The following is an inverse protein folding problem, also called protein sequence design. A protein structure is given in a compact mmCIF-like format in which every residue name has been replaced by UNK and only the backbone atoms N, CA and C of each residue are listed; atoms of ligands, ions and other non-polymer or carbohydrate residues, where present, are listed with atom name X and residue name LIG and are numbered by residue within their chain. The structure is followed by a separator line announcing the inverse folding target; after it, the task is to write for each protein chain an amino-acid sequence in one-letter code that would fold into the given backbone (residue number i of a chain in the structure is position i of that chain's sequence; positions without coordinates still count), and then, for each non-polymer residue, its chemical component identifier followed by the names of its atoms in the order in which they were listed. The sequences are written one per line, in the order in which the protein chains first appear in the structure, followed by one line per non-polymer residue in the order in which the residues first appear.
data_IF_791802854973
#
_entry.id   IF_791802854973
#
_cell.length_a   1.000
_cell.length_b   1.000
_cell.length_c   1.000
_cell.angle_alpha   90.00
_cell.angle_beta   90.00
_cell.angle_gamma   90.00
#
_symmetry.space_group_name_H-M   'P 1'
#
loop_
_entity.id
_entity.type
_entity.pdbx_description
1 polymer ?
#
# COMPACT_ATOMS: atom_id res chain seq x y z
N UNK A 1 -51.98 -11.55 -34.60
CA UNK A 1 -51.85 -10.58 -33.16
C UNK A 1 -52.16 -11.69 -32.20
N UNK A 2 -50.64 -11.83 -31.84
CA UNK A 2 -50.22 -11.87 -30.56
C UNK A 2 -49.22 -10.59 -29.42
N UNK A 3 -50.08 -10.16 -28.90
CA UNK A 3 -48.85 -9.25 -28.15
C UNK A 3 -48.15 -10.04 -27.04
N UNK A 4 -47.23 -10.03 -26.99
CA UNK A 4 -45.61 -10.09 -26.09
C UNK A 4 -45.45 -8.64 -25.22
N UNK A 5 -46.15 -8.39 -24.28
CA UNK A 5 -45.23 -7.66 -23.41
C UNK A 5 -44.86 -8.08 -22.54
N UNK A 6 -43.14 -7.94 -22.64
CA UNK A 6 -42.07 -8.15 -22.42
C UNK A 6 -41.91 -7.54 -20.70
N UNK A 7 -42.40 -7.77 -19.82
CA UNK A 7 -42.19 -7.01 -18.76
C UNK A 7 -40.92 -6.58 -18.11
N UNK A 8 -40.26 -5.41 -18.22
CA UNK A 8 -39.31 -5.06 -17.39
C UNK A 8 -39.22 -5.15 -15.57
N UNK A 9 -38.11 -6.35 -15.29
CA UNK A 9 -38.44 -6.11 -14.01
C UNK A 9 -37.19 -5.24 -13.60
N UNK A 10 -37.77 -4.22 -13.20
CA UNK A 10 -36.66 -3.27 -12.12
C UNK A 10 -35.93 -3.87 -11.23
N UNK A 11 -34.82 -3.92 -11.75
CA UNK A 11 -34.28 -3.95 -10.31
C UNK A 11 -34.00 -3.15 -9.22
N UNK A 12 -33.53 -3.49 -7.58
CA UNK A 12 -33.99 -2.66 -6.99
C UNK A 12 -32.97 -1.42 -7.13
N UNK A 13 -33.37 -0.42 -6.95
CA UNK A 13 -32.87 0.72 -6.98
C UNK A 13 -31.67 0.91 -6.02
N UNK A 14 -30.16 1.25 -6.11
CA UNK A 14 -29.30 1.39 -5.99
C UNK A 14 -29.30 2.40 -4.57
N UNK A 15 -28.53 1.97 -3.70
CA UNK A 15 -29.23 1.99 -2.40
C UNK A 15 -28.04 3.62 -2.26
N UNK A 16 -29.23 4.87 -1.76
CA UNK A 16 -28.51 6.43 -2.09
C UNK A 16 -26.89 6.10 -1.66
N UNK A 17 -25.33 6.09 -2.00
CA UNK A 17 -24.74 6.16 -1.43
C UNK A 17 -24.14 7.47 -0.89
N UNK A 18 -24.07 7.26 0.54
CA UNK A 18 -23.73 8.44 1.66
C UNK A 18 -23.06 9.52 1.44
N UNK A 19 -22.97 10.60 1.45
CA UNK A 19 -21.79 11.94 0.78
C UNK A 19 -20.59 11.23 1.61
N UNK A 20 -19.55 11.65 1.46
CA UNK A 20 -17.95 11.72 1.72
C UNK A 20 -18.64 12.13 3.50
N UNK A 21 -18.37 13.12 3.58
CA UNK A 21 -18.91 13.88 4.73
C UNK A 21 -19.76 13.03 5.92
N UNK A 22 -20.85 12.38 5.37
CA UNK A 22 -21.96 11.62 5.68
C UNK A 22 -21.38 10.40 6.51
N UNK A 23 -20.45 9.87 5.77
CA UNK A 23 -19.85 8.57 6.10
C UNK A 23 -18.79 8.44 7.17
N UNK A 24 -17.82 9.45 7.22
CA UNK A 24 -17.44 9.80 8.36
C UNK A 24 -18.02 10.22 9.75
N UNK A 25 -19.68 11.01 9.29
CA UNK A 25 -19.79 11.33 10.81
C UNK A 25 -21.01 9.85 11.48
N UNK A 26 -20.56 8.54 11.09
CA UNK A 26 -21.33 7.64 11.15
C UNK A 26 -19.75 6.66 11.59
N UNK A 27 -18.71 6.94 12.25
CA UNK A 27 -17.74 5.96 13.19
C UNK A 27 -18.39 4.65 13.87
N UNK A 28 -17.58 4.51 13.97
CA UNK A 28 -17.84 2.48 14.41
C UNK A 28 -18.28 2.87 15.91
N UNK A 29 -18.62 2.49 16.50
CA UNK A 29 -19.00 2.28 18.19
C UNK A 29 -17.72 2.16 18.84
N UNK A 30 -17.34 1.65 18.92
CA UNK A 30 -15.89 1.23 19.22
C UNK A 30 -14.64 2.69 18.79
N UNK A 31 -14.57 3.03 17.94
CA UNK A 31 -13.93 4.23 17.64
C UNK A 31 -14.43 5.73 18.22
N UNK A 32 -15.83 5.80 18.16
CA UNK A 32 -16.37 6.76 18.91
C UNK A 32 -16.03 6.34 20.80
N UNK A 33 -16.00 5.21 21.22
CA UNK A 33 -15.56 5.27 22.35
C UNK A 33 -14.29 4.95 22.99
N UNK A 34 -13.34 5.06 21.91
CA UNK A 34 -12.18 4.78 22.40
C UNK A 34 -11.50 6.54 22.20
N UNK A 35 -12.24 7.47 21.28
CA UNK A 35 -11.90 8.90 21.35
C UNK A 35 -12.58 9.30 22.37
N UNK A 36 -13.61 8.67 22.93
CA UNK A 36 -14.42 9.46 24.42
C UNK A 36 -13.49 8.95 25.74
N UNK A 37 -13.08 7.76 25.54
CA UNK A 37 -12.12 7.73 26.66
C UNK A 37 -10.92 8.30 27.12
N UNK A 38 -10.31 8.92 25.71
CA UNK A 38 -8.75 9.82 25.64
C UNK A 38 -9.12 10.92 25.57
N UNK A 39 -10.26 11.78 25.03
CA UNK A 39 -10.66 12.67 25.71
C UNK A 39 -11.44 13.18 27.13
N UNK A 40 -12.18 12.17 27.68
CA UNK A 40 -12.25 12.12 29.22
C UNK A 40 -11.24 12.23 29.96
N UNK A 41 -10.35 11.15 29.66
CA UNK A 41 -8.79 11.81 30.48
C UNK A 41 -8.31 12.53 30.13
N UNK A 42 -8.90 13.53 29.52
CA UNK A 42 -8.27 15.08 28.93
C UNK A 42 -6.91 14.74 27.89
N UNK A 43 -6.76 14.36 26.90
CA UNK A 43 -5.75 13.84 25.95
C UNK A 43 -6.83 14.15 24.77
N UNK A 44 -6.31 14.92 23.71
CA UNK A 44 -6.95 15.03 22.30
C UNK A 44 -6.56 13.43 21.62
N UNK A 45 -7.99 13.15 20.83
CA UNK A 45 -7.27 12.05 19.97
C UNK A 45 -8.29 12.09 19.03
N UNK A 46 -7.92 11.96 17.57
CA UNK A 46 -7.81 11.66 16.12
C UNK A 46 -8.12 10.32 15.73
N UNK A 47 -9.25 9.85 14.73
CA UNK A 47 -9.19 8.95 13.64
C UNK A 47 -8.26 9.20 12.72
N UNK A 48 -7.31 8.37 12.27
CA UNK A 48 -6.44 8.67 11.53
C UNK A 48 -6.16 7.88 10.12
N UNK A 49 -5.20 8.42 9.21
CA UNK A 49 -4.48 7.59 8.21
C UNK A 49 -5.43 7.06 7.15
N UNK A 50 -5.33 5.30 7.10
CA UNK A 50 -5.82 4.35 5.87
C UNK A 50 -7.85 4.60 6.48
N UNK A 51 -8.04 4.48 7.85
CA UNK A 51 -9.34 4.52 7.89
C UNK A 51 -10.49 6.08 7.37
N UNK A 52 -9.71 6.96 7.48
CA UNK A 52 -10.27 8.37 7.22
C UNK A 52 -10.37 8.26 5.65
N UNK A 53 -8.91 7.80 4.82
CA UNK A 53 -9.27 7.59 3.52
C UNK A 53 -10.27 6.85 2.95
N UNK A 54 -10.09 5.52 3.38
CA UNK A 54 -11.54 4.47 3.17
C UNK A 54 -12.67 5.16 3.01
N UNK A 55 -12.47 5.69 4.82
CA UNK A 55 -14.08 5.99 4.57
C UNK A 55 -15.01 7.42 3.75
N UNK A 56 -13.40 8.09 3.37
CA UNK A 56 -14.02 9.13 2.20
C UNK A 56 -14.32 8.49 1.11
N UNK A 57 -13.43 7.32 0.03
CA UNK A 57 -13.78 6.98 -0.45
C UNK A 57 -15.14 5.67 -0.47
N UNK A 58 -15.34 5.92 0.64
CA UNK A 58 -16.78 4.89 0.63
C UNK A 58 -16.04 3.94 0.55
N UNK A 59 -15.37 2.90 0.53
CA UNK A 59 -14.82 1.61 1.06
C UNK A 59 -15.13 1.09 2.40
N UNK A 60 -15.78 -0.28 2.53
CA UNK A 60 -15.24 -0.74 3.67
C UNK A 60 -14.12 -0.73 4.33
N UNK A 61 -13.89 -0.09 5.59
CA UNK A 61 -12.86 0.02 6.68
C UNK A 61 -12.92 -0.81 7.86
N UNK A 62 -11.99 -1.61 8.39
CA UNK A 62 -12.17 -2.44 9.48
C UNK A 62 -11.51 -2.18 10.32
N UNK A 63 -10.12 -1.67 9.99
CA UNK A 63 -9.03 -1.43 11.09
C UNK A 63 -9.57 0.64 11.38
N UNK A 64 -9.64 0.39 12.84
CA UNK A 64 -9.13 2.05 13.25
C UNK A 64 -8.19 2.12 13.91
N UNK A 65 -7.09 3.45 13.46
CA UNK A 65 -6.51 3.96 14.22
C UNK A 65 -6.38 5.27 14.69
N UNK A 66 -6.23 5.27 15.89
CA UNK A 66 -6.06 6.47 16.73
C UNK A 66 -4.70 7.39 16.98
N UNK A 67 -4.61 8.59 16.88
CA UNK A 67 -3.52 9.35 17.33
C UNK A 67 -4.23 10.15 18.32
N UNK A 68 -3.28 10.13 19.22
CA UNK A 68 -3.56 10.92 20.94
C UNK A 68 -2.50 11.72 21.02
N UNK A 69 -2.43 12.38 21.61
CA UNK A 69 -1.91 13.92 22.26
C UNK A 69 -1.24 12.74 23.98
N UNK A 70 -1.71 11.71 24.43
CA UNK A 70 -1.59 10.98 25.60
C UNK A 70 -0.17 10.04 25.10
N UNK A 71 0.20 9.74 26.15
CA UNK A 71 1.55 9.14 26.15
C UNK A 71 0.99 7.61 25.70
N UNK A 72 1.77 6.80 25.52
CA UNK A 72 1.15 5.27 25.60
C UNK A 72 0.61 5.00 26.72
N UNK A 73 1.50 5.02 28.06
CA UNK A 73 1.13 4.37 29.23
C UNK A 73 0.29 5.01 29.52
N UNK A 74 -0.52 6.95 29.62
CA UNK A 74 -1.27 7.17 30.27
C UNK A 74 -2.36 6.91 28.67
N UNK A 75 -2.57 6.84 27.45
CA UNK A 75 -3.07 5.96 26.87
C UNK A 75 -3.72 4.47 27.51
N UNK A 76 -2.98 3.68 27.17
CA UNK A 76 -3.03 2.63 28.23
C UNK A 76 -3.95 2.46 30.08
N UNK A 77 -3.70 3.13 30.78
CA UNK A 77 -4.49 3.57 31.83
C UNK A 77 -5.83 4.39 31.65
N UNK A 78 -5.58 4.96 30.80
CA UNK A 78 -7.41 5.56 30.45
C UNK A 78 -8.17 4.08 29.96
N UNK A 79 -7.56 3.55 29.38
CA UNK A 79 -8.75 2.81 28.42
C UNK A 79 -8.73 1.43 29.73
N UNK A 80 -7.62 1.27 30.85
CA UNK A 80 -8.15 -0.14 32.04
C UNK A 80 -8.91 0.45 32.67
N UNK A 81 -8.75 1.70 33.33
CA UNK A 81 -9.87 2.63 34.15
C UNK A 81 -11.44 2.48 33.38
N UNK A 82 -10.97 2.37 32.17
CA UNK A 82 -12.73 2.33 31.45
C UNK A 82 -12.98 0.78 31.14
N UNK A 83 -12.46 -0.06 31.82
CA UNK A 83 -12.62 -1.78 32.03
C UNK A 83 -12.30 -1.83 30.64
N UNK A 84 -11.76 -1.50 29.64
CA UNK A 84 -11.09 -1.88 28.01
C UNK A 84 -9.67 -3.11 28.50
N UNK A 85 -9.35 -4.10 27.98
CA UNK A 85 -8.16 -5.17 28.16
C UNK A 85 -7.22 -4.12 26.80
N UNK A 86 -5.73 -4.17 27.07
CA UNK A 86 -4.53 -3.61 26.26
C UNK A 86 -3.91 -4.67 26.20
N UNK A 87 -2.90 -4.20 25.38
CA UNK A 87 -1.79 -5.02 24.70
C UNK A 87 -0.88 -4.03 24.42
N UNK A 88 0.37 -4.31 24.97
CA UNK A 88 1.76 -3.38 24.69
C UNK A 88 2.03 -3.81 23.12
N UNK A 89 1.67 -3.44 22.26
CA UNK A 89 2.11 -3.56 20.61
C UNK A 89 3.17 -3.26 19.98
N UNK A 90 3.18 -1.54 20.58
CA UNK A 90 4.76 -1.14 19.72
C UNK A 90 5.10 -0.52 20.50
N UNK A 91 5.17 0.22 22.14
CA UNK A 91 5.84 0.77 23.07
C UNK A 91 6.57 1.53 22.48
N UNK A 92 7.73 1.16 21.75
CA UNK A 92 8.91 1.51 21.68
C UNK A 92 8.86 2.66 20.61
N UNK A 93 7.65 2.60 19.70
CA UNK A 93 6.76 3.83 18.79
C UNK A 93 5.82 4.32 19.25
N UNK A 94 5.60 4.24 20.44
CA UNK A 94 4.42 5.16 21.27
C UNK A 94 3.07 4.28 21.20
N UNK A 95 3.06 3.36 20.96
CA UNK A 95 1.65 2.05 20.27
C UNK A 95 1.07 1.18 21.41
N UNK A 96 -0.21 1.54 21.50
CA UNK A 96 -0.95 0.41 22.59
C UNK A 96 -2.32 -0.41 22.00
N UNK A 97 -2.55 -1.58 21.52
CA UNK A 97 -4.03 -2.02 21.22
C UNK A 97 -4.93 -1.59 22.29
N UNK A 98 -5.67 -1.46 22.43
CA UNK A 98 -7.13 -1.63 23.62
C UNK A 98 -8.33 -1.82 22.61
N UNK A 99 -9.34 -3.36 23.36
CA UNK A 99 -9.78 -3.56 22.81
C UNK A 99 -11.28 -3.09 23.68
N UNK A 100 -11.35 -2.00 22.86
CA UNK A 100 -13.05 -1.65 22.78
C UNK A 100 -14.39 -2.21 22.37
N UNK A 101 -15.26 -2.36 22.57
CA UNK A 101 -16.65 -3.05 22.52
C UNK A 101 -15.99 -4.87 21.95
N UNK A 102 -14.86 -5.80 22.41
CA UNK A 102 -14.24 -6.64 21.11
C UNK A 102 -13.98 -6.67 20.43
N UNK A 103 -13.53 -5.51 19.87
CA UNK A 103 -12.69 -4.63 18.92
C UNK A 103 -11.64 -4.00 19.07
N UNK A 104 -10.17 -4.71 18.68
CA UNK A 104 -8.61 -3.89 18.77
C UNK A 104 -8.80 -2.59 18.05
N UNK A 105 -8.47 -1.61 19.06
CA UNK A 105 -7.80 -0.69 18.35
C UNK A 105 -6.61 0.12 18.59
N UNK A 106 -6.18 0.12 17.46
CA UNK A 106 -4.59 1.05 17.22
C UNK A 106 -4.56 2.20 17.95
N UNK A 107 -3.55 2.73 19.26
CA UNK A 107 -3.70 3.73 19.57
C UNK A 107 -2.18 4.33 19.94
N UNK A 108 -1.97 5.23 19.09
CA UNK A 108 -0.24 5.78 19.21
C UNK A 108 -0.32 7.68 19.34
N UNK A 109 0.72 7.62 20.51
CA UNK A 109 1.22 9.03 20.60
C UNK A 109 1.64 9.45 19.61
N UNK A 110 1.15 10.99 19.53
CA UNK A 110 1.38 11.72 18.37
C UNK A 110 3.50 12.16 18.61
N UNK A 111 3.79 11.97 17.15
CA UNK A 111 5.11 11.40 17.11
C UNK A 111 5.77 12.30 16.25
N UNK A 112 7.27 12.36 16.18
CA UNK A 112 8.12 12.68 14.96
C UNK A 112 9.03 11.93 15.06
N UNK A 113 9.54 11.73 14.44
CA UNK A 113 10.50 11.05 13.26
C UNK A 113 11.61 11.59 13.25
N UNK A 114 12.94 11.53 14.19
CA UNK A 114 13.98 11.91 13.65
C UNK A 114 15.04 11.56 12.82
N UNK A 115 16.29 12.34 12.54
CA UNK A 115 16.99 11.65 10.72
C UNK A 115 17.11 10.00 11.13
N UNK A 116 16.88 9.59 10.04
CA UNK A 116 17.29 7.91 9.59
C UNK A 116 18.59 8.13 9.37
N UNK A 117 19.37 7.13 10.18
CA UNK A 117 21.01 6.68 10.01
C UNK A 117 21.06 5.74 8.59
N UNK A 118 20.21 4.81 8.67
CA UNK A 118 19.71 3.49 7.74
C UNK A 118 18.74 3.53 7.18
N UNK A 119 18.16 4.70 6.74
CA UNK A 119 17.19 4.70 5.89
C UNK A 119 15.76 3.45 6.19
N UNK A 120 15.83 3.23 7.56
CA UNK A 120 14.71 2.24 7.91
C UNK A 120 14.13 2.44 9.49
N UNK A 121 15.46 3.04 10.51
CA UNK A 121 14.82 3.05 11.66
C UNK A 121 14.87 4.74 12.04
N UNK A 122 14.19 5.33 12.79
CA UNK A 122 14.54 6.73 12.88
C UNK A 122 15.38 6.83 14.33
N UNK A 123 16.26 7.49 14.40
CA UNK A 123 17.70 7.52 15.53
C UNK A 123 16.74 7.69 16.35
N UNK A 124 15.89 8.57 16.65
CA UNK A 124 14.97 9.00 17.51
C UNK A 124 13.90 9.46 17.32
N UNK A 125 12.92 8.45 18.44
CA UNK A 125 11.27 9.14 18.46
C UNK A 125 11.32 10.00 19.51
N UNK A 126 10.49 11.02 18.87
CA UNK A 126 10.68 12.23 19.94
C UNK A 126 8.63 12.37 19.89
N UNK A 127 8.16 12.71 21.08
CA UNK A 127 6.86 12.44 21.23
C UNK A 127 6.29 14.15 20.95
N UNK A 128 5.11 14.54 20.29
CA UNK A 128 4.58 15.91 20.41
C UNK A 128 3.37 15.95 20.67
N UNK A 129 2.70 17.07 20.91
CA UNK A 129 1.82 17.49 21.38
C UNK A 129 0.76 17.61 20.36
N UNK A 130 1.47 18.16 18.85
CA UNK A 130 0.41 18.89 18.08
C UNK A 130 0.57 17.73 17.06
N UNK A 131 -1.02 17.68 16.47
CA UNK A 131 -1.31 16.23 15.37
C UNK A 131 -0.85 16.71 13.94
N UNK A 132 -0.61 17.71 13.72
CA UNK A 132 -0.18 18.24 11.99
C UNK A 132 1.11 17.73 12.16
N UNK A 133 2.18 17.92 13.26
CA UNK A 133 3.26 17.66 13.13
C UNK A 133 3.30 15.37 13.01
N UNK A 134 2.08 15.01 13.63
CA UNK A 134 2.31 13.84 13.41
C UNK A 134 1.80 13.25 11.85
N UNK A 135 1.11 14.78 11.30
CA UNK A 135 0.67 13.97 9.93
C UNK A 135 1.57 14.52 9.47
N UNK A 136 2.50 15.28 9.46
CA UNK A 136 3.63 15.70 8.63
C UNK A 136 4.66 14.45 8.40
N UNK A 137 4.96 13.79 8.99
CA UNK A 137 5.62 12.55 9.08
C UNK A 137 4.95 11.25 8.23
N UNK A 138 3.87 11.74 7.98
CA UNK A 138 3.41 10.25 7.27
C UNK A 138 3.67 10.22 5.95
N UNK A 139 3.75 9.02 5.02
CA UNK A 139 3.82 8.69 3.91
C UNK A 139 3.45 9.62 2.48
N UNK A 140 2.13 9.29 2.59
CA UNK A 140 1.36 10.05 1.47
C UNK A 140 0.40 11.34 2.08
N UNK A 141 0.16 12.32 1.49
CA UNK A 141 -0.96 13.26 1.89
C UNK A 141 -2.48 12.00 1.75
N UNK A 142 -3.07 11.79 1.20
CA UNK A 142 -4.03 10.42 0.95
C UNK A 142 -4.17 10.08 2.17
N UNK A 143 -3.36 9.46 3.31
CA UNK A 143 -2.89 8.59 4.23
C UNK A 143 -2.33 10.13 5.69
N UNK A 144 -2.16 11.45 5.27
CA UNK A 144 -2.14 12.19 6.09
C UNK A 144 -3.68 12.81 6.60
N UNK A 145 -4.56 12.54 6.51
CA UNK A 145 -6.08 13.04 7.25
C UNK A 145 -6.30 12.56 8.47
N UNK A 146 -7.09 13.05 9.02
CA UNK A 146 -7.39 12.95 10.71
C UNK A 146 -8.98 13.47 10.64
N UNK A 147 -9.72 12.48 11.73
CA UNK A 147 -11.01 13.12 11.68
C UNK A 147 -11.62 12.63 13.11
N UNK A 148 -12.06 13.93 13.40
CA UNK A 148 -13.37 13.80 15.01
C UNK A 148 -14.35 14.57 14.56
N UNK A 149 -15.31 13.86 15.30
CA UNK A 149 -16.78 14.05 15.02
C UNK A 149 -17.01 15.13 15.54
N UNK A 150 -17.20 15.74 16.27
CA UNK A 150 -17.32 17.26 16.82
C UNK A 150 -15.98 18.29 16.24
N UNK A 151 -14.89 17.93 15.65
CA UNK A 151 -13.98 19.07 14.94
C UNK A 151 -13.91 18.99 13.76
N UNK A 152 -14.19 17.96 12.82
CA UNK A 152 -14.32 17.13 11.55
C UNK A 152 -13.06 17.01 10.77
N UNK A 153 -12.74 16.83 9.41
CA UNK A 153 -11.74 16.61 8.45
C UNK A 153 -10.65 18.01 8.76
N UNK A 154 -9.12 17.32 9.60
CA UNK A 154 -8.33 17.99 9.16
C UNK A 154 -7.49 17.51 8.38
N UNK A 155 -7.50 18.16 7.30
CA UNK A 155 -6.27 18.05 5.95
C UNK A 155 -5.28 19.15 5.84
N UNK A 156 -4.07 18.83 6.52
CA UNK A 156 -3.05 20.36 6.15
C UNK A 156 -2.51 19.79 4.85
N UNK A 157 -2.59 18.56 4.97
CA UNK A 157 -1.95 18.92 3.43
C UNK A 157 -2.58 18.78 2.04
N UNK A 158 -3.52 18.22 2.16
CA UNK A 158 -4.48 18.61 0.85
C UNK A 158 -4.84 17.20 0.04
N UNK A 159 -5.12 16.14 0.89
CA UNK A 159 -5.25 14.77 1.08
C UNK A 159 -6.36 14.51 0.65
N UNK A 160 -7.86 15.93 0.90
CA UNK A 160 -9.06 15.12 0.45
C UNK A 160 -8.82 15.56 -1.12
N UNK A 161 -8.19 16.59 -1.72
CA UNK A 161 -8.26 16.88 -3.03
C UNK A 161 -7.32 15.56 -3.98
N UNK A 162 -6.36 15.33 -3.65
CA UNK A 162 -5.56 14.23 -4.00
C UNK A 162 -6.83 12.92 -4.15
N UNK A 163 -7.57 12.33 -2.92
CA UNK A 163 -8.35 11.65 -3.18
C UNK A 163 -9.10 12.05 -4.06
N UNK A 164 -10.10 13.06 -4.13
CA UNK A 164 -11.07 13.15 -5.51
C UNK A 164 -10.12 13.03 -7.30
N UNK A 165 -8.66 13.54 -7.13
CA UNK A 165 -8.24 13.16 -7.96
C UNK A 165 -7.77 11.67 -8.48
N UNK A 166 -7.78 11.22 -7.79
CA UNK A 166 -6.87 10.05 -7.52
C UNK A 166 -5.41 10.02 -7.85
N UNK A 167 -5.05 10.75 -7.40
CA UNK A 167 -3.24 10.93 -6.64
C UNK A 167 -3.17 10.89 -5.64
N UNK A 168 -1.43 9.47 -5.93
CA UNK A 168 -0.70 9.73 -4.81
C UNK A 168 0.47 10.64 -4.73
N UNK A 169 0.35 11.29 -3.58
CA UNK A 169 1.54 12.26 -3.70
C UNK A 169 2.16 12.05 -2.19
N UNK A 170 3.17 12.11 -2.22
CA UNK A 170 4.43 12.00 -1.20
C UNK A 170 3.63 13.71 0.10
N UNK A 171 3.69 13.24 1.31
CA UNK A 171 3.63 14.45 2.07
C UNK A 171 5.13 15.14 1.96
N UNK A 172 4.95 16.62 1.83
CA UNK A 172 6.21 17.50 1.70
C UNK A 172 7.08 17.41 0.83
N UNK A 173 8.53 17.25 0.96
CA UNK A 173 9.53 16.93 0.05
C UNK A 173 9.56 15.63 -0.28
N UNK A 174 9.24 14.92 -2.04
CA UNK A 174 9.73 13.66 -1.88
C UNK A 174 10.82 12.73 -1.81
N UNK A 175 11.63 14.29 -1.63
CA UNK A 175 12.92 12.88 -1.71
C UNK A 175 13.79 13.07 -0.65
N UNK A 176 13.01 13.75 0.80
CA UNK A 176 13.40 13.94 1.77
C UNK A 176 12.21 12.54 2.37
N UNK A 177 11.26 12.65 1.90
CA UNK A 177 10.32 11.45 2.40
C UNK A 177 10.64 9.92 2.32
N UNK A 178 11.20 9.78 0.99
CA UNK A 178 11.63 8.40 0.37
C UNK A 178 13.24 8.58 1.08
N UNK A 179 14.41 9.70 1.09
CA UNK A 179 15.19 8.99 1.83
C UNK A 179 15.16 8.63 3.61
N UNK A 180 13.90 8.98 4.10
CA UNK A 180 14.09 8.67 5.19
C UNK A 180 13.09 6.99 5.77
N UNK A 181 12.79 6.60 5.03
CA UNK A 181 12.34 5.26 4.69
C UNK A 181 12.15 5.11 3.38
N UNK A 182 13.01 4.69 2.94
CA UNK A 182 12.99 3.69 1.71
C UNK A 182 11.52 2.44 1.67
N UNK A 183 11.13 1.85 2.64
CA UNK A 183 10.13 1.32 2.59
C UNK A 183 8.71 1.58 1.85
N UNK A 184 8.58 3.09 1.82
CA UNK A 184 7.57 4.23 1.13
C UNK A 184 7.55 4.25 -0.33
N UNK A 185 8.51 3.97 -0.72
CA UNK A 185 8.94 3.41 -1.82
C UNK A 185 7.89 2.40 -2.61
N UNK A 186 8.20 0.97 -1.99
CA UNK A 186 7.01 -0.02 -2.39
C UNK A 186 5.46 0.17 -1.68
N UNK A 187 5.57 0.89 -0.80
CA UNK A 187 3.30 1.34 -0.26
C UNK A 187 3.23 2.02 -1.70
N UNK A 188 4.09 3.61 -2.04
CA UNK A 188 3.74 3.64 -3.54
C UNK A 188 3.15 2.80 -4.48
N UNK A 189 3.78 2.14 -4.50
CA UNK A 189 3.54 1.10 -5.89
C UNK A 189 2.61 0.33 -4.71
N UNK A 190 1.90 -0.04 -3.98
CA UNK A 190 1.20 -0.91 -3.90
C UNK A 190 -0.24 -0.27 -3.42
N UNK A 191 -0.43 1.00 -3.10
CA UNK A 191 -1.28 2.39 -3.44
C UNK A 191 -1.39 2.14 -4.23
N UNK A 192 -0.76 2.59 -5.12
CA UNK A 192 -1.05 2.66 -6.66
C UNK A 192 -1.66 1.30 -7.49
N UNK A 193 -1.73 0.11 -6.39
CA UNK A 193 -1.85 -1.01 -7.16
C UNK A 193 -3.24 -1.45 -6.42
N UNK A 194 -3.52 -0.81 -5.29
CA UNK A 194 -4.76 -0.89 -4.21
C UNK A 194 -6.25 -0.67 -4.74
N UNK A 195 -5.25 0.95 -4.93
CA UNK A 195 -6.53 2.06 -5.26
C UNK A 195 -6.82 2.70 -6.44
N UNK A 196 -5.77 2.32 -7.25
CA UNK A 196 -6.06 2.70 -8.31
C UNK A 196 -5.33 4.03 -9.22
N UNK A 197 -4.61 4.64 -8.07
CA UNK A 197 -4.22 6.29 -7.90
C UNK A 197 -2.88 6.37 -8.91
N UNK A 198 -3.05 7.11 -9.89
CA UNK A 198 -1.97 7.54 -10.59
C UNK A 198 -0.91 8.51 -9.33
N UNK A 199 0.72 7.91 -9.47
CA UNK A 199 1.38 8.71 -8.46
C UNK A 199 1.69 9.86 -9.29
N UNK A 200 2.30 11.27 -8.69
CA UNK A 200 2.03 12.30 -9.35
C UNK A 200 3.76 12.26 -9.20
N UNK A 201 3.39 13.44 -10.40
CA UNK A 201 5.40 12.89 -10.83
C UNK A 201 6.44 13.39 -10.49
N UNK A 202 6.31 14.30 -9.58
CA UNK A 202 7.38 14.92 -8.32
C UNK A 202 7.47 13.70 -7.83
N UNK A 203 6.94 13.09 -6.65
CA UNK A 203 6.88 11.49 -6.73
C UNK A 203 7.34 10.92 -6.96
N UNK A 204 7.09 10.33 -8.41
CA UNK A 204 7.21 9.19 -8.73
C UNK A 204 8.64 9.57 -9.67
N UNK A 205 8.89 10.53 -9.99
CA UNK A 205 11.00 10.90 -10.04
C UNK A 205 11.71 10.94 -8.88
N UNK A 206 11.37 11.19 -7.64
CA UNK A 206 11.93 10.95 -6.47
C UNK A 206 11.68 8.74 -6.41
N UNK A 207 10.82 8.27 -6.26
CA UNK A 207 10.64 7.04 -6.03
C UNK A 207 11.99 6.19 -6.82
N UNK A 208 11.88 6.49 -8.39
CA UNK A 208 13.20 6.31 -8.95
C UNK A 208 14.52 7.04 -8.59
N UNK A 209 14.77 7.70 -7.98
CA UNK A 209 16.03 8.48 -7.49
C UNK A 209 16.21 7.41 -5.95
N UNK A 210 15.62 7.59 -5.75
CA UNK A 210 15.52 5.97 -4.34
C UNK A 210 15.90 5.13 -4.22
N UNK A 211 15.36 4.30 -5.18
CA UNK A 211 14.64 2.85 -5.70
C UNK A 211 16.49 2.06 -4.97
N UNK A 212 17.14 2.47 -5.18
CA UNK A 212 18.60 2.01 -4.81
C UNK A 212 18.55 1.36 -3.12
N UNK A 213 17.78 2.69 -2.47
CA UNK A 213 17.61 2.40 -0.92
C UNK A 213 16.30 0.96 -0.52
N UNK A 214 16.41 0.73 -1.47
CA UNK A 214 15.55 -0.98 -1.31
C UNK A 214 16.27 -1.98 -0.82
N UNK A 215 17.39 -1.97 -1.21
CA UNK A 215 18.52 -2.92 -1.06
C UNK A 215 18.81 -2.94 0.78
N UNK A 216 18.50 -1.63 1.16
CA UNK A 216 18.63 -2.00 3.08
C UNK A 216 17.12 -2.17 3.37
N UNK A 217 15.93 -2.75 3.02
CA UNK A 217 15.16 -3.22 3.59
C UNK A 217 15.28 -4.78 3.85
N UNK A 218 14.67 -5.24 5.01
CA UNK A 218 14.32 -6.32 5.23
C UNK A 218 13.42 -6.67 4.20
N UNK A 219 13.95 -8.48 3.66
CA UNK A 219 13.22 -9.33 2.84
C UNK A 219 11.85 -9.51 3.03
N UNK A 220 11.70 -9.42 4.40
CA UNK A 220 10.47 -9.71 5.06
C UNK A 220 9.14 -8.56 4.70
N UNK A 221 10.15 -7.25 5.14
CA UNK A 221 8.59 -5.72 4.76
C UNK A 221 8.60 -5.62 3.40
N UNK A 222 9.76 -6.27 2.61
CA UNK A 222 9.75 -5.70 1.14
C UNK A 222 8.68 -7.17 0.89
N UNK A 223 8.50 -8.38 1.47
CA UNK A 223 7.76 -9.46 0.52
C UNK A 223 6.32 -9.16 1.17
N UNK A 224 6.17 -8.33 2.45
CA UNK A 224 4.82 -7.62 2.73
C UNK A 224 4.14 -7.10 2.10
N UNK A 225 4.89 -5.77 1.48
CA UNK A 225 4.17 -4.81 0.49
C UNK A 225 4.07 -5.15 -0.98
N UNK A 226 4.96 -6.67 -1.37
CA UNK A 226 4.43 -6.27 -2.41
C UNK A 226 3.48 -8.03 -2.66
N UNK A 227 3.16 -8.58 -1.35
CA UNK A 227 1.64 -9.22 -1.40
C UNK A 227 0.87 -8.47 -1.28
N UNK A 228 0.91 -7.08 -1.03
CA UNK A 228 -0.02 -6.15 -0.84
C UNK A 228 -0.25 -5.62 -2.59
N UNK A 229 0.73 -5.56 -2.81
CA UNK A 229 0.78 -4.95 -4.67
C UNK A 229 0.14 -6.19 -5.95
N UNK A 230 0.56 -7.39 -5.62
CA UNK A 230 0.00 -8.90 -6.75
C UNK A 230 -1.17 -8.69 -6.12
N UNK A 231 -1.88 -8.26 -4.95
CA UNK A 231 -3.56 -8.48 -4.65
C UNK A 231 -4.39 -7.20 -5.05
N UNK A 232 -3.61 -6.27 -5.47
CA UNK A 232 -4.48 -4.75 -5.97
C UNK A 232 -5.42 -5.43 -7.31
N UNK A 233 -6.13 -4.18 -7.15
CA UNK A 233 -7.20 -4.53 -8.33
C UNK A 233 -7.20 -3.57 -9.29
N UNK A 234 -5.75 -2.96 -9.49
CA UNK A 234 -5.42 -2.11 -10.45
C UNK A 234 -4.29 -2.62 -10.93
N UNK A 235 -3.73 -3.68 -10.20
CA UNK A 235 -1.96 -4.39 -10.63
C UNK A 235 -1.87 -4.40 -12.04
N UNK A 236 -2.75 -4.61 -13.34
CA UNK A 236 -2.34 -4.10 -14.46
C UNK A 236 -0.99 -2.63 -14.49
N UNK A 237 -2.07 -1.78 -14.47
CA UNK A 237 -1.87 -0.51 -14.65
C UNK A 237 -0.67 -0.10 -13.70
N UNK A 238 -0.38 -0.15 -12.60
CA UNK A 238 0.44 -0.14 -11.86
C UNK A 238 1.78 -0.92 -11.88
N UNK A 239 1.71 -2.43 -12.34
CA UNK A 239 2.90 -3.10 -12.62
C UNK A 239 3.63 -2.62 -14.16
N UNK A 240 2.99 -1.85 -14.96
CA UNK A 240 3.25 -1.13 -16.14
C UNK A 240 3.66 0.41 -16.09
N UNK A 241 3.39 0.83 -15.12
CA UNK A 241 3.81 1.90 -14.18
C UNK A 241 5.08 2.23 -13.51
N UNK A 242 4.87 1.10 -12.82
CA UNK A 242 6.34 1.13 -11.71
C UNK A 242 7.47 -0.01 -11.60
N UNK A 243 7.48 -0.71 -13.11
CA UNK A 243 8.28 -1.87 -13.33
C UNK A 243 9.24 -1.30 -13.23
N UNK A 244 10.41 0.39 -13.86
CA UNK A 244 11.37 0.05 -13.18
C UNK A 244 11.60 0.46 -11.78
N UNK A 245 10.70 1.01 -11.03
CA UNK A 245 11.17 1.05 -9.61
C UNK A 245 11.21 -0.21 -9.22
N UNK A 246 10.26 -1.02 -9.27
CA UNK A 246 10.24 -2.96 -8.73
C UNK A 246 11.60 -3.37 -9.37
N UNK A 247 11.72 -2.99 -10.14
CA UNK A 247 12.87 -3.95 -10.69
C UNK A 247 14.35 -3.82 -9.59
N UNK A 248 14.45 -3.10 -8.72
CA UNK A 248 15.49 -2.64 -7.33
C UNK A 248 15.21 -3.68 -6.99
N UNK A 249 14.03 -4.26 -6.29
CA UNK A 249 13.62 -5.96 -5.56
C UNK A 249 12.98 -7.07 -6.58
N UNK A 250 12.90 -6.58 -7.97
CA UNK A 250 12.19 -7.96 -9.00
C UNK A 250 13.19 -7.10 -9.93
N UNK A 251 14.65 -7.57 -10.29
CA UNK A 251 15.26 -7.64 -11.62
C UNK A 251 14.89 -8.08 -12.92
N UNK A 252 14.01 -9.31 -12.72
CA UNK A 252 13.89 -10.30 -13.35
C UNK A 252 12.66 -9.12 -14.38
N UNK A 253 11.89 -8.40 -13.79
CA UNK A 253 11.11 -7.54 -14.47
C UNK A 253 11.24 -7.02 -15.81
N UNK A 254 12.43 -6.36 -15.52
CA UNK A 254 13.01 -5.29 -16.67
C UNK A 254 12.79 -6.11 -18.36
N UNK A 255 13.58 -7.07 -18.03
CA UNK A 255 13.98 -8.05 -19.37
C UNK A 255 12.87 -8.61 -20.09
N UNK A 256 11.44 -8.69 -19.42
CA UNK A 256 10.24 -8.57 -19.67
C UNK A 256 9.61 -7.30 -21.03
N UNK A 257 10.20 -6.43 -20.45
CA UNK A 257 9.69 -5.32 -21.06
C UNK A 257 9.83 -4.77 -22.21
N UNK A 258 9.21 -4.31 -23.56
CA UNK A 258 9.66 -4.51 -24.97
C UNK A 258 9.74 -5.71 -25.61
N UNK A 259 9.74 -6.82 -24.61
CA UNK A 259 10.34 -7.92 -25.30
C UNK A 259 9.28 -8.80 -26.22
N UNK A 260 9.69 -8.46 -27.72
CA UNK A 260 9.29 -9.12 -28.69
C UNK A 260 8.97 -10.77 -28.91
N UNK A 261 8.15 -11.29 -28.74
CA UNK A 261 8.11 -12.54 -28.28
C UNK A 261 8.46 -13.37 -29.76
N UNK A 262 8.22 -12.66 -30.96
CA UNK A 262 8.23 -12.61 -32.44
C UNK A 262 7.31 -14.09 -32.78
N UNK A 263 6.20 -13.91 -32.16
CA UNK A 263 5.14 -14.87 -32.15
C UNK A 263 3.62 -14.47 -32.54
N UNK A 264 2.82 -14.83 -33.88
CA UNK A 264 1.79 -14.48 -34.50
C UNK A 264 0.49 -14.65 -33.01
N UNK A 265 0.86 -15.72 -32.24
CA UNK A 265 0.00 -15.76 -30.92
C UNK A 265 -0.04 -14.90 -29.93
N UNK A 266 1.36 -13.94 -29.59
CA UNK A 266 1.41 -12.97 -28.88
C UNK A 266 1.08 -11.75 -29.04
N UNK A 267 -0.25 -10.82 -28.92
CA UNK A 267 -0.24 -9.72 -29.20
C UNK A 267 0.47 -8.49 -28.27
N UNK A 268 0.72 -8.42 -26.76
CA UNK A 268 1.63 -8.14 -25.84
C UNK A 268 3.01 -8.51 -25.55
N UNK A 269 4.21 -7.49 -25.43
CA UNK A 269 5.17 -7.94 -24.43
C UNK A 269 4.93 -8.76 -23.20
N UNK A 270 6.09 -9.53 -23.02
CA UNK A 270 5.81 -10.70 -21.79
C UNK A 270 5.66 -9.95 -20.90
N UNK A 271 5.66 -8.45 -20.25
CA UNK A 271 5.46 -8.11 -19.16
C UNK A 271 3.80 -7.37 -18.93
N UNK A 272 3.54 -6.55 -20.40
CA UNK A 272 2.31 -6.56 -20.34
C UNK A 272 1.21 -7.97 -20.41
N UNK A 273 1.52 -8.53 -21.12
CA UNK A 273 1.18 -10.42 -20.94
C UNK A 273 0.74 -10.85 -19.93
N UNK A 274 2.19 -10.91 -18.69
CA UNK A 274 2.31 -10.86 -17.15
C UNK A 274 1.11 -10.02 -16.57
N UNK A 275 1.10 -8.75 -17.03
CA UNK A 275 0.40 -7.78 -16.14
C UNK A 275 -1.24 -8.20 -16.27
N UNK A 276 -1.39 -8.49 -17.49
CA UNK A 276 -2.89 -9.05 -17.85
C UNK A 276 -3.28 -10.49 -16.67
N UNK A 277 -2.18 -11.24 -16.92
CA UNK A 277 -2.55 -12.43 -16.51
C UNK A 277 -2.76 -12.35 -14.46
N UNK A 278 -1.66 -11.60 -14.44
CA UNK A 278 -2.12 -10.71 -12.99
C UNK A 278 -3.42 -10.52 -12.45
N UNK A 279 -3.59 -9.83 -13.29
CA UNK A 279 -5.07 -8.66 -13.13
C UNK A 279 -5.88 -9.75 -12.79
N UNK A 280 -6.14 -10.99 -14.08
CA UNK A 280 -7.31 -11.57 -14.02
C UNK A 280 -6.92 -12.95 -12.98
N UNK A 281 -5.96 -13.52 -11.99
CA UNK A 281 -5.83 -13.70 -11.88
C UNK A 281 -6.60 -13.99 -10.64
N UNK A 282 -7.26 -14.97 -9.91
CA UNK A 282 -7.94 -14.78 -8.44
C UNK A 282 -7.65 -14.24 -7.46
N UNK A 283 -7.99 -13.65 -6.20
CA UNK A 283 -7.60 -13.00 -5.49
C UNK A 283 -6.09 -13.85 -4.28
N UNK A 284 -6.15 -15.03 -4.52
CA UNK A 284 -5.22 -15.93 -3.81
C UNK A 284 -3.89 -15.68 -4.17
N UNK A 285 -3.11 -15.35 -2.50
CA UNK A 285 -1.26 -14.82 -3.09
C UNK A 285 -0.71 -15.58 -3.82
N UNK A 286 -0.94 -17.14 -3.77
CA UNK A 286 0.40 -18.16 -4.06
C UNK A 286 -0.13 -18.21 -5.76
N UNK A 287 -1.38 -18.08 -5.98
CA UNK A 287 -1.96 -17.84 -7.72
C UNK A 287 -1.44 -16.62 -8.20
N UNK A 288 -1.47 -15.29 -7.39
CA UNK A 288 -1.18 -13.72 -7.89
C UNK A 288 0.66 -13.85 -7.92
N UNK A 289 1.12 -14.72 -7.19
CA UNK A 289 2.63 -14.97 -7.39
C UNK A 289 3.27 -15.51 -8.66
N UNK A 290 2.34 -16.80 -8.80
CA UNK A 290 2.32 -17.39 -9.99
C UNK A 290 2.57 -16.77 -10.91
N UNK A 291 1.12 -16.06 -11.39
CA UNK A 291 1.00 -15.07 -11.97
C UNK A 291 1.93 -14.54 -12.92
N UNK A 292 2.38 -13.31 -11.68
CA UNK A 292 3.76 -12.36 -11.53
C UNK A 292 5.08 -13.40 -11.97
N UNK A 293 5.21 -14.28 -11.81
CA UNK A 293 6.82 -15.29 -12.21
C UNK A 293 6.48 -16.07 -13.46
N UNK A 294 5.25 -16.80 -13.73
CA UNK A 294 5.57 -17.68 -15.14
C UNK A 294 6.19 -17.72 -15.99
N UNK A 295 6.42 -16.29 -16.46
CA UNK A 295 6.73 -16.03 -17.78
C UNK A 295 8.02 -15.52 -17.73
N UNK A 296 8.45 -14.92 -16.37
CA UNK A 296 9.92 -14.36 -16.53
C UNK A 296 11.03 -14.97 -16.63
N UNK A 297 11.34 -16.38 -17.21
CA UNK A 297 12.19 -16.94 -17.36
C UNK A 297 12.47 -16.78 -19.46
N UNK A 298 11.38 -16.12 -19.81
CA UNK A 298 10.82 -16.29 -21.35
C UNK A 298 12.27 -15.37 -21.89
N UNK A 299 12.62 -14.06 -21.70
CA UNK A 299 14.01 -13.76 -22.32
C UNK A 299 14.80 -14.32 -22.07
N UNK A 300 15.16 -14.97 -20.92
CA UNK A 300 16.57 -16.05 -20.89
C UNK A 300 16.75 -17.22 -21.80
N UNK A 301 15.60 -17.37 -22.24
CA UNK A 301 15.54 -19.13 -22.98
C UNK A 301 15.22 -18.86 -24.23
N UNK A 302 15.28 -17.32 -25.02
CA UNK A 302 14.40 -17.21 -25.89
C UNK A 302 15.61 -17.56 -27.40
N UNK A 303 15.21 -17.88 -28.42
CA UNK A 303 15.57 -17.90 -29.56
C UNK A 303 15.19 -18.42 -30.35
N UNK A 304 15.48 -17.87 -31.86
CA UNK A 304 14.65 -17.40 -32.83
C UNK A 304 14.68 -18.87 -34.06
N UNK A 305 13.85 -19.79 -34.10
CA UNK A 305 13.64 -20.72 -35.14
C UNK A 305 13.93 -20.73 -36.52
N UNK A 306 14.11 -21.58 -37.69
CA UNK A 306 14.35 -21.48 -38.94
C UNK A 306 13.52 -20.54 -39.57
N UNK A 307 11.95 -20.96 -39.21
CA UNK A 307 10.75 -20.05 -39.67
C UNK A 307 10.94 -18.55 -39.37
N UNK A 308 12.33 -18.18 -38.70
CA UNK A 308 11.87 -16.81 -37.92
C UNK A 308 10.61 -16.51 -36.97
N UNK A 309 9.79 -17.87 -36.20
CA UNK A 309 9.46 -17.37 -35.26
C UNK A 309 10.24 -17.80 -34.06
N UNK A 310 9.78 -17.17 -32.66
CA UNK A 310 10.44 -17.22 -31.35
C UNK A 310 10.03 -18.71 -30.62
N UNK A 311 10.90 -19.33 -30.01
CA UNK A 311 10.63 -20.11 -29.09
C UNK A 311 11.25 -19.81 -27.67
N UNK A 312 10.91 -20.20 -26.74
CA UNK A 312 11.14 -20.12 -25.08
C UNK A 312 11.07 -21.29 -24.76
N UNK A 313 11.19 -22.43 -25.15
CA UNK A 313 11.96 -24.17 -24.34
C UNK A 313 12.31 -23.94 -22.83
N UNK A 314 11.26 -24.30 -21.69
CA UNK A 314 12.50 -24.61 -20.39
C UNK A 314 12.04 -23.09 -19.94
N UNK A 315 11.72 -22.16 -20.13
CA UNK A 315 11.36 -20.65 -19.44
C UNK A 315 10.80 -21.19 -17.87
N UNK A 316 10.00 -22.04 -18.01
CA UNK A 316 9.32 -22.41 -15.82
C UNK A 316 10.56 -22.78 -15.61
N UNK A 317 11.25 -23.58 -16.06
CA UNK A 317 12.45 -23.80 -14.86
C UNK A 317 13.10 -23.02 -14.46
N UNK A 318 13.62 -22.21 -15.31
CA UNK A 318 14.91 -20.72 -15.14
C UNK A 318 14.28 -20.23 -14.32
N UNK A 319 12.55 -19.51 -14.51
CA UNK A 319 11.82 -18.83 -13.22
C UNK A 319 11.51 -19.65 -12.01
N UNK A 320 11.66 -21.00 -11.94
CA UNK A 320 11.49 -21.88 -10.21
C UNK A 320 12.69 -21.60 -9.75
N UNK A 321 13.74 -21.56 -11.08
CA UNK A 321 15.74 -21.59 -10.18
C UNK A 321 15.92 -19.84 -9.86
N UNK A 322 15.21 -18.83 -10.24
CA UNK A 322 15.35 -17.23 -9.92
C UNK A 322 14.67 -17.44 -7.96
N UNK A 323 13.27 -17.72 -8.01
CA UNK A 323 12.51 -17.63 -7.04
C UNK A 323 13.29 -18.87 -5.79
N UNK A 324 13.88 -19.91 -6.45
CA UNK A 324 14.57 -21.11 -5.36
C UNK A 324 16.04 -20.23 -4.50
N UNK A 325 16.54 -18.99 -5.60
CA UNK A 325 17.62 -18.37 -4.78
C UNK A 325 17.34 -17.09 -4.42
N UNK A 326 16.05 -16.98 -4.53
CA UNK A 326 15.84 -15.81 -3.21
C UNK A 326 15.42 -16.27 -2.28
N UNK A 327 14.44 -17.23 -2.12
CA UNK A 327 14.39 -18.38 -0.71
C UNK A 327 15.15 -18.62 0.28
N UNK A 328 16.46 -18.93 -0.76
CA UNK A 328 17.45 -19.11 0.49
C UNK A 328 18.38 -18.10 0.82
N UNK A 329 18.05 -16.77 0.66
CA UNK A 329 18.84 -15.76 1.36
C UNK A 329 20.08 -15.11 0.62
N UNK A 330 20.32 -16.13 -0.57
CA UNK A 330 21.66 -15.62 -1.14
C UNK A 330 21.00 -14.33 -1.95
N UNK A 331 21.89 -13.53 -1.69
CA UNK A 331 22.40 -11.99 -2.14
C UNK A 331 22.84 -12.45 -3.82
N UNK A 332 22.22 -13.39 -5.24
CA UNK A 332 23.06 -13.60 -5.86
C UNK A 332 23.29 -11.92 -6.52
N UNK A 333 24.81 -11.46 -6.28
CA UNK A 333 25.25 -10.44 -7.02
C UNK A 333 25.30 -10.91 -8.45
N UNK A 334 24.68 -10.40 -9.27
CA UNK A 334 24.44 -10.12 -10.91
C UNK A 334 25.71 -10.15 -11.26
N UNK A 335 27.21 -11.04 -11.38
CA UNK A 335 28.00 -11.13 -12.52
C UNK A 335 27.18 -10.13 -13.38
N UNK A 336 27.96 -9.03 -13.87
CA UNK A 336 27.84 -8.15 -15.14
C UNK A 336 29.03 -9.87 -15.69
N UNK A 337 27.89 -10.41 -17.18
CA UNK A 337 28.42 -10.83 -18.44
C UNK A 337 28.59 -9.80 -19.52
N UNK A 338 30.08 -8.84 -19.23
CA UNK A 338 30.71 -8.61 -20.33
C UNK A 338 31.43 -9.26 -20.58
N UNK A 339 31.13 -10.09 -21.95
CA UNK A 339 31.67 -10.28 -23.20
C UNK A 339 30.74 -10.14 -24.71
#
# INVERSE_FOLDING_TARGET
MTDGSQGEKKGPAPKTALSPARRLAELPSHAARALSILEGAGHEAWCVGGFVRDALLGRPCADVDIATSASWQAAQRAFEDAGCRTHETGTAHGTVTAVVGGTPVEVTTYRVEGAYGDARHPSQVSFVRNIEEDLARRDFTVNALAYHPARGLLDPFGGAADLEAGALRAVGDPQERFGEDALRILRACRFASQLGFAIEDETYDALLSHKHLLARISAERVTHELDGFVRGAFVHDALMRTVDVLAAVLPELVAMKGFDQRSPYHIYDVLEHTAWTLHHAPEDPLVRWAALFHDVGKPASFFVGENGVGHTYGHAAIGVQWRAARSSGCACRARSATA
#
